data_IF_044882692558
#
_entry.id   IF_044882692558
#
_cell.length_a   1.000
_cell.length_b   1.000
_cell.length_c   1.000
_cell.angle_alpha   90.00
_cell.angle_beta   90.00
_cell.angle_gamma   90.00
#
_symmetry.space_group_name_H-M   'P 1'
#
loop_
_entity.id
_entity.type
_entity.pdbx_description
1 polymer ?
#
# COMPACT_ATOMS: atom_id res chain seq x y z
N UNK A 1 -8.68 15.73 -42.07
CA UNK A 1 -8.43 14.27 -41.18
C UNK A 1 -6.66 13.52 -41.24
N UNK A 2 -6.12 14.93 -40.57
CA UNK A 2 -4.85 14.97 -39.70
C UNK A 2 -4.14 14.79 -39.19
N UNK A 3 -5.16 15.28 -38.18
CA UNK A 3 -5.16 14.98 -36.69
C UNK A 3 -5.18 13.95 -36.06
N UNK A 4 -5.45 13.02 -36.65
CA UNK A 4 -5.46 11.51 -36.22
C UNK A 4 -4.48 10.81 -36.61
N UNK A 5 -3.75 10.75 -37.52
CA UNK A 5 -2.17 10.55 -37.41
C UNK A 5 -1.43 11.48 -36.46
N UNK A 6 -1.86 12.11 -35.67
CA UNK A 6 -1.07 12.86 -34.46
C UNK A 6 -1.84 11.83 -32.89
N UNK A 7 -3.10 11.93 -33.33
CA UNK A 7 -3.77 10.99 -31.65
C UNK A 7 -3.18 10.06 -31.31
N UNK A 8 -3.30 8.71 -32.49
CA UNK A 8 -3.61 7.43 -32.27
C UNK A 8 -1.81 7.32 -31.95
N UNK A 9 -0.60 8.04 -32.43
CA UNK A 9 0.60 7.60 -31.69
C UNK A 9 0.38 8.27 -30.06
N UNK A 10 0.25 9.14 -30.26
CA UNK A 10 -0.24 9.69 -28.54
C UNK A 10 -0.98 8.80 -27.47
N UNK A 11 -1.89 8.44 -27.82
CA UNK A 11 -2.69 7.37 -27.46
C UNK A 11 -2.25 6.09 -27.23
N UNK A 12 -1.35 5.57 -28.19
CA UNK A 12 -0.20 4.20 -27.88
C UNK A 12 0.70 4.34 -27.16
N UNK A 13 1.41 5.88 -26.82
CA UNK A 13 2.25 6.18 -25.56
C UNK A 13 1.31 6.62 -24.09
N UNK A 14 0.22 6.61 -24.23
CA UNK A 14 -0.18 6.90 -22.86
C UNK A 14 -0.90 5.36 -22.99
N UNK A 15 -1.19 4.56 -23.65
CA UNK A 15 -1.80 3.48 -22.86
C UNK A 15 -0.37 3.00 -22.69
N UNK A 16 0.44 2.38 -24.05
CA UNK A 16 1.78 1.95 -22.96
C UNK A 16 2.10 2.38 -22.00
N UNK A 17 2.65 3.54 -21.58
CA UNK A 17 2.42 4.15 -20.15
C UNK A 17 1.71 4.16 -18.54
N UNK A 18 0.44 3.54 -19.05
CA UNK A 18 -0.26 3.05 -18.13
C UNK A 18 -0.54 1.80 -17.94
N UNK A 19 -0.18 0.59 -18.80
CA UNK A 19 0.06 -0.80 -19.01
C UNK A 19 1.31 -0.61 -17.90
N UNK A 20 2.77 -0.02 -18.75
CA UNK A 20 3.98 -0.42 -17.74
C UNK A 20 3.46 0.04 -16.54
N UNK A 21 3.18 1.35 -15.92
CA UNK A 21 2.52 2.04 -14.62
C UNK A 21 1.95 0.78 -13.66
N UNK A 22 0.72 0.13 -14.19
CA UNK A 22 0.12 -0.90 -13.87
C UNK A 22 0.79 -1.76 -13.16
N UNK A 23 1.93 -2.30 -13.95
CA UNK A 23 2.69 -3.74 -14.00
C UNK A 23 3.62 -2.99 -12.74
N UNK A 24 4.37 -1.90 -12.79
CA UNK A 24 4.96 -1.94 -11.94
C UNK A 24 4.49 -1.09 -10.70
N UNK A 25 3.55 -1.01 -10.32
CA UNK A 25 2.35 -0.47 -8.92
C UNK A 25 2.58 -1.91 -8.68
N UNK A 26 1.98 -3.27 -9.39
CA UNK A 26 1.80 -4.56 -9.38
C UNK A 26 2.85 -5.32 -8.50
N UNK A 27 3.97 -4.67 -9.25
CA UNK A 27 5.32 -5.67 -8.84
C UNK A 27 5.69 -4.65 -7.37
N UNK A 28 5.88 -3.44 -7.15
CA UNK A 28 6.21 -2.74 -5.96
C UNK A 28 5.66 -3.29 -4.80
N UNK A 29 4.45 -4.23 -4.44
CA UNK A 29 3.94 -4.74 -3.30
C UNK A 29 2.75 -3.34 -2.80
N UNK A 30 2.29 -2.75 -3.79
CA UNK A 30 1.06 -1.84 -2.98
C UNK A 30 0.14 -2.25 -2.40
N UNK A 31 0.19 -3.87 -2.96
CA UNK A 31 -1.22 -4.33 -2.58
C UNK A 31 -0.81 -5.67 -2.28
N UNK A 32 0.26 -5.60 -1.38
CA UNK A 32 0.26 -6.72 -0.60
C UNK A 32 0.31 -6.49 1.05
N UNK A 33 -0.20 -4.76 1.60
CA UNK A 33 -0.46 -4.43 2.72
C UNK A 33 -2.10 -4.09 2.72
N UNK A 34 -2.88 -5.06 1.93
CA UNK A 34 -3.94 -4.84 2.40
C UNK A 34 -4.90 -5.47 3.53
N UNK A 35 -4.36 -5.81 4.34
CA UNK A 35 -4.25 -6.41 5.96
C UNK A 35 -4.43 -5.87 7.14
N UNK A 36 -3.57 -4.92 6.86
CA UNK A 36 -3.70 -3.79 8.27
C UNK A 36 -4.47 -2.72 8.12
N UNK A 37 -5.03 -2.34 7.47
CA UNK A 37 -6.21 -1.08 7.55
C UNK A 37 -7.19 -1.76 8.07
N UNK A 38 -7.73 -2.97 7.44
CA UNK A 38 -8.70 -3.66 8.14
C UNK A 38 -9.02 -4.04 9.79
N UNK A 39 -7.41 -4.38 10.10
CA UNK A 39 -7.35 -4.62 11.69
C UNK A 39 -8.24 -3.68 12.58
N UNK A 40 -7.06 -2.30 12.21
CA UNK A 40 -7.44 -0.55 12.82
C UNK A 40 -8.49 -0.45 13.08
N UNK A 41 -9.52 -0.31 12.46
CA UNK A 41 -11.30 0.26 12.85
C UNK A 41 -11.51 -0.71 13.21
N UNK A 42 -11.12 -1.91 13.85
CA UNK A 42 -12.28 -3.34 14.75
C UNK A 42 -11.51 -2.85 15.81
N UNK A 43 -10.55 -2.32 16.29
CA UNK A 43 -9.57 -2.43 17.59
C UNK A 43 -8.98 -0.95 17.94
N UNK A 44 -9.22 0.56 16.95
CA UNK A 44 -8.50 1.68 17.49
C UNK A 44 -9.82 2.10 18.39
N UNK A 45 -10.65 1.71 18.65
CA UNK A 45 -12.34 2.28 19.21
C UNK A 45 -12.13 1.70 20.91
N UNK A 46 -11.45 0.12 20.89
CA UNK A 46 -11.36 -0.38 22.26
C UNK A 46 -9.90 0.03 22.81
N UNK A 47 -8.61 0.76 22.78
CA UNK A 47 -7.67 0.61 23.14
C UNK A 47 -7.75 0.83 24.65
N UNK A 48 -8.44 1.81 24.95
CA UNK A 48 -8.93 2.77 26.25
C UNK A 48 -9.74 1.60 27.04
N UNK A 49 -10.48 0.52 26.53
CA UNK A 49 -10.84 -0.19 27.48
C UNK A 49 -9.99 -1.35 27.99
N UNK A 50 -8.41 -1.33 27.59
CA UNK A 50 -7.61 -2.43 28.06
C UNK A 50 -7.13 -1.87 28.90
N UNK A 51 -7.50 -2.55 30.27
CA UNK A 51 -7.25 -2.59 31.90
C UNK A 51 -5.71 -2.61 31.68
N UNK A 52 -5.18 -1.65 32.24
CA UNK A 52 -3.52 -1.50 32.50
C UNK A 52 -2.85 -2.51 32.99
N UNK A 53 -3.33 -3.66 33.39
CA UNK A 53 -2.85 -4.51 34.24
C UNK A 53 -2.43 -6.00 32.64
N UNK A 54 -3.45 -5.90 31.96
CA UNK A 54 -3.45 -6.46 30.98
C UNK A 54 -2.64 -6.09 29.09
N UNK A 55 -2.11 -4.62 29.57
CA UNK A 55 -1.09 -4.00 28.45
C UNK A 55 0.11 -4.80 28.17
N UNK A 56 0.91 -5.57 27.88
CA UNK A 56 1.69 -7.03 27.77
C UNK A 56 2.93 -5.20 27.88
N UNK A 57 3.47 -5.36 28.96
CA UNK A 57 4.78 -4.39 28.87
C UNK A 57 5.68 -4.50 27.57
N UNK A 58 6.05 -3.78 27.08
CA UNK A 58 6.87 -3.57 25.57
C UNK A 58 7.76 -4.30 25.45
N UNK A 59 7.60 -5.92 24.92
CA UNK A 59 8.81 -6.12 25.41
C UNK A 59 10.16 -5.82 24.19
N UNK A 60 10.95 -5.22 25.22
CA UNK A 60 12.18 -4.01 24.58
C UNK A 60 12.36 -5.03 23.57
N UNK A 61 12.46 -4.51 22.07
CA UNK A 61 13.53 -5.15 20.90
C UNK A 61 14.33 -5.34 21.49
N UNK A 62 15.15 -6.22 21.74
CA UNK A 62 16.53 -6.86 22.06
C UNK A 62 17.05 -6.58 20.71
N UNK A 63 17.88 -5.53 20.88
CA UNK A 63 19.11 -5.30 19.57
C UNK A 63 19.83 -6.18 19.75
N UNK A 64 20.21 -7.25 19.59
CA UNK A 64 22.07 -8.09 19.77
C UNK A 64 22.24 -7.65 18.56
N UNK A 65 23.20 -6.69 18.78
CA UNK A 65 24.49 -6.63 18.10
C UNK A 65 25.29 -7.58 18.35
N UNK A 66 25.62 -9.07 17.76
CA UNK A 66 27.08 -9.33 16.80
C UNK A 66 26.93 -9.94 16.11
#
# INVERSE_FOLDING_TARGET
>A
MNILYLLIPIAIVFSGLAIWGFFWSVNSGQYDDLESPAHSILYDDDEHLIPDDAKSPAKPIEKTND
#
